data_IF_517270233028
#
_entry.id   IF_517270233028
#
_cell.length_a   1.000
_cell.length_b   1.000
_cell.length_c   1.000
_cell.angle_alpha   90.00
_cell.angle_beta   90.00
_cell.angle_gamma   90.00
#
_symmetry.space_group_name_H-M   'P 1'
#
loop_
_entity.id
_entity.type
_entity.pdbx_description
1 polymer ?
#
# COMPACT_ATOMS: atom_id res chain seq x y z
N UNK A 1 -16.52 11.96 7.29
CA UNK A 1 -15.22 11.58 7.61
C UNK A 1 -14.03 12.70 8.01
N UNK A 2 -13.04 12.71 8.31
CA UNK A 2 -11.87 13.88 8.80
C UNK A 2 -11.73 14.42 7.26
N UNK A 3 -11.74 13.73 5.53
CA UNK A 3 -11.05 13.52 4.47
C UNK A 3 -12.43 14.99 3.80
N UNK A 4 -13.66 14.24 4.50
CA UNK A 4 -14.23 15.18 3.62
C UNK A 4 -14.75 16.61 4.25
N UNK A 5 -14.40 16.52 5.64
CA UNK A 5 -14.88 17.61 6.32
C UNK A 5 -13.50 18.67 6.47
N UNK A 6 -12.68 18.64 5.91
CA UNK A 6 -11.15 19.15 5.95
C UNK A 6 -11.10 19.79 4.83
N UNK A 7 -11.44 21.15 5.25
CA UNK A 7 -11.03 22.72 4.45
C UNK A 7 -9.58 23.31 4.24
N UNK A 8 -8.73 22.39 5.09
CA UNK A 8 -7.29 23.29 5.27
C UNK A 8 -7.03 22.85 3.67
N UNK A 9 -5.45 22.93 3.59
CA UNK A 9 -4.75 23.04 2.25
C UNK A 9 -4.20 21.70 2.24
N UNK A 10 -4.62 21.44 0.81
CA UNK A 10 -4.66 20.02 0.37
C UNK A 10 -2.52 19.61 0.38
N UNK A 11 -2.33 18.34 0.56
CA UNK A 11 -1.57 17.77 0.84
C UNK A 11 -0.59 17.59 -0.81
N UNK A 12 0.69 17.10 -0.46
CA UNK A 12 1.51 17.01 -1.32
C UNK A 12 1.69 15.60 -1.47
N UNK A 13 1.77 14.59 -0.55
CA UNK A 13 1.78 13.15 0.09
C UNK A 13 0.83 13.05 0.94
N UNK A 14 0.27 11.77 0.46
CA UNK A 14 -0.66 10.99 1.49
C UNK A 14 0.49 9.43 1.36
N UNK A 15 0.28 8.57 3.03
CA UNK A 15 0.79 7.79 2.91
C UNK A 15 -0.30 6.88 3.81
N UNK A 16 -0.40 5.67 3.16
CA UNK A 16 -1.28 4.83 3.61
C UNK A 16 -0.46 3.27 4.20
N UNK A 17 -1.13 2.77 5.47
CA UNK A 17 -0.72 1.36 5.74
C UNK A 17 -1.82 0.64 6.07
N UNK A 18 -2.65 0.13 5.32
CA UNK A 18 -3.96 -0.45 5.73
C UNK A 18 -3.58 -1.28 7.01
N UNK A 19 -4.46 -1.49 7.91
CA UNK A 19 -4.36 -2.57 8.85
C UNK A 19 -4.98 -4.24 7.92
N UNK A 20 -3.90 -4.88 7.88
CA UNK A 20 -3.95 -6.32 6.95
C UNK A 20 -5.08 -7.17 7.92
N UNK A 21 -5.80 -7.76 7.60
CA UNK A 21 -6.71 -8.59 7.96
C UNK A 21 -5.98 -10.37 8.40
N UNK A 22 -5.40 -10.61 9.59
CA UNK A 22 -4.45 -11.42 9.85
C UNK A 22 -5.05 -12.58 9.22
N UNK A 23 -4.05 -13.11 8.38
CA UNK A 23 -3.67 -14.67 7.66
C UNK A 23 -3.88 -15.89 8.39
N UNK A 24 -4.49 -17.07 8.21
CA UNK A 24 -4.92 -18.10 9.33
C UNK A 24 -5.77 -18.45 9.96
N UNK A 25 -6.68 -16.96 9.21
CA UNK A 25 -8.28 -17.13 9.73
C UNK A 25 -8.44 -17.93 8.26
N UNK A 26 -9.29 -19.67 7.61
CA UNK A 26 -9.84 -20.26 6.75
C UNK A 26 -10.92 -18.89 6.38
N UNK A 27 -11.54 -19.19 5.38
CA UNK A 27 -12.11 -18.38 4.27
C UNK A 27 -13.72 -17.68 5.18
N UNK A 28 -14.16 -18.62 5.79
CA UNK A 28 -15.05 -18.26 7.01
C UNK A 28 -14.76 -17.40 7.84
N UNK A 29 -13.86 -17.27 8.58
CA UNK A 29 -13.35 -16.47 9.12
C UNK A 29 -12.83 -14.95 8.19
N UNK A 30 -12.52 -15.00 7.19
CA UNK A 30 -11.45 -13.92 6.53
C UNK A 30 -12.89 -12.95 5.91
N UNK A 31 -14.42 -13.51 5.72
CA UNK A 31 -15.28 -12.74 5.31
C UNK A 31 -16.34 -12.40 7.03
N UNK A 32 -16.59 -13.17 7.70
CA UNK A 32 -16.63 -12.81 9.37
C UNK A 32 -15.74 -11.74 9.60
N UNK A 33 -14.37 -11.51 9.37
CA UNK A 33 -13.52 -10.23 9.84
C UNK A 33 -13.54 -9.19 8.79
N UNK A 34 -13.76 -9.44 7.87
CA UNK A 34 -14.43 -8.44 6.50
C UNK A 34 -15.57 -8.46 7.04
N UNK A 35 -16.90 -8.64 7.35
CA UNK A 35 -18.05 -8.42 7.80
C UNK A 35 -18.29 -7.73 9.51
N UNK A 36 -17.32 -7.98 10.20
CA UNK A 36 -16.84 -7.54 11.41
C UNK A 36 -16.35 -6.04 10.95
N UNK A 37 -15.50 -5.75 10.63
CA UNK A 37 -14.67 -5.02 9.71
C UNK A 37 -15.72 -3.69 9.06
N UNK A 38 -16.36 -4.09 8.23
CA UNK A 38 -17.44 -3.42 7.72
C UNK A 38 -18.92 -2.63 9.18
N UNK A 39 -18.73 -3.56 9.85
CA UNK A 39 -19.93 -3.41 10.67
C UNK A 39 -19.38 -2.39 12.18
N UNK A 40 -18.25 -2.58 12.48
CA UNK A 40 -17.49 -2.05 13.38
C UNK A 40 -16.39 -0.60 13.24
N UNK A 41 -16.82 -0.04 11.48
CA UNK A 41 -16.61 1.04 10.97
C UNK A 41 -15.23 0.85 10.40
N UNK A 42 -14.45 -0.14 9.89
CA UNK A 42 -13.10 -0.20 9.20
C UNK A 42 -13.31 0.59 8.08
N UNK A 43 -12.34 0.98 7.69
CA UNK A 43 -12.36 1.66 6.17
C UNK A 43 -11.83 0.76 5.27
N UNK A 44 -12.60 0.48 4.36
CA UNK A 44 -12.77 0.20 3.45
C UNK A 44 -11.44 0.48 2.27
N UNK A 45 -11.09 -0.33 1.48
CA UNK A 45 -9.54 0.22 0.52
C UNK A 45 -10.04 1.39 -0.36
N UNK A 46 -11.63 1.49 -1.16
CA UNK A 46 -12.43 2.17 -1.77
C UNK A 46 -12.15 3.78 -0.59
N UNK A 47 -12.85 3.69 0.50
CA UNK A 47 -12.66 4.62 1.38
C UNK A 47 -11.48 5.73 1.32
N UNK A 48 -10.06 4.80 1.41
CA UNK A 48 -9.26 5.20 1.90
C UNK A 48 -8.48 5.86 0.65
N UNK A 49 -8.40 5.23 -0.82
CA UNK A 49 -8.27 6.15 -2.15
C UNK A 49 -9.13 7.17 -2.20
N UNK A 50 -10.34 7.26 -2.00
CA UNK A 50 -11.18 8.29 -1.86
C UNK A 50 -10.67 9.77 -0.88
N UNK A 51 -10.67 9.41 0.26
CA UNK A 51 -10.21 10.40 0.99
C UNK A 51 -8.76 10.58 0.77
N UNK A 52 -7.51 9.60 0.41
CA UNK A 52 -6.67 9.76 -0.02
C UNK A 52 -6.81 11.02 -1.52
N UNK A 53 -7.76 10.45 -2.37
CA UNK A 53 -7.95 11.97 -3.33
C UNK A 53 -8.17 12.70 -3.28
N UNK A 54 -9.17 13.39 -1.96
CA UNK A 54 -9.26 14.31 -1.83
C UNK A 54 -8.71 15.31 -0.68
N UNK A 55 -7.79 14.58 -0.28
CA UNK A 55 -6.46 15.71 0.55
C UNK A 55 -5.82 15.93 -0.56
N UNK A 56 -5.00 15.05 -1.74
CA UNK A 56 -3.91 15.35 -2.53
C UNK A 56 -4.84 16.21 -3.64
N UNK A 57 -3.37 17.37 -3.60
CA UNK A 57 -3.44 18.51 -4.32
C UNK A 57 -3.10 17.71 -6.27
N UNK A 58 -3.08 18.23 -6.99
CA UNK A 58 -3.10 17.32 -8.44
C UNK A 58 -1.58 17.14 -8.67
N UNK A 59 -1.19 16.28 -9.28
CA UNK A 59 0.03 15.83 -8.98
C UNK A 59 0.90 15.58 -7.59
N UNK A 60 0.02 15.34 -6.46
CA UNK A 60 0.39 14.92 -5.48
C UNK A 60 0.47 13.77 -5.20
N UNK A 61 1.37 12.71 -4.70
CA UNK A 61 1.38 11.80 -4.42
C UNK A 61 1.07 10.89 -3.52
N UNK A 62 0.53 9.14 -3.60
CA UNK A 62 0.14 8.61 -3.00
C UNK A 62 0.93 7.17 -2.64
N UNK A 63 1.30 6.94 -1.38
CA UNK A 63 2.13 5.54 -0.85
C UNK A 63 0.95 5.08 -0.63
N UNK A 64 0.95 3.62 -0.61
CA UNK A 64 0.26 2.26 -0.34
C UNK A 64 0.68 1.15 -0.15
N UNK A 65 1.29 0.56 1.32
CA UNK A 65 1.46 -0.97 1.21
C UNK A 65 0.42 -1.94 1.50
N UNK A 66 0.35 -2.32 -0.01
CA UNK A 66 -0.74 -4.29 0.92
C UNK A 66 0.07 -5.07 0.44
N UNK A 67 -1.18 -6.26 0.90
CA UNK A 67 -0.85 -7.87 0.38
C UNK A 67 -0.78 -7.58 -0.94
N UNK A 68 0.32 -8.43 -1.53
CA UNK A 68 0.59 -8.59 -3.13
C UNK A 68 -0.92 -9.45 -3.84
N UNK A 69 -1.51 -10.08 -3.34
CA UNK A 69 -2.25 -10.81 -4.23
C UNK A 69 -3.55 -9.44 -4.04
N UNK A 70 -3.76 -8.36 -3.36
CA UNK A 70 -5.07 -7.41 -3.64
C UNK A 70 -4.00 -6.56 -4.37
N UNK A 71 -3.13 -6.29 -5.22
CA UNK A 71 -2.64 -5.22 -5.46
C UNK A 71 -3.58 -4.67 -6.89
N UNK A 72 -4.09 -5.53 -7.53
CA UNK A 72 -5.23 -5.01 -8.48
C UNK A 72 -6.05 -4.46 -8.07
N UNK A 73 -6.98 -4.97 -6.94
CA UNK A 73 -7.34 -4.02 -6.13
C UNK A 73 -7.10 -2.47 -5.89
N UNK A 74 -6.08 -2.38 -5.24
CA UNK A 74 -5.61 -1.11 -5.22
C UNK A 74 -5.35 -0.44 -6.51
N UNK A 75 -4.62 -1.01 -7.50
CA UNK A 75 -4.57 -0.09 -9.05
C UNK A 75 -6.28 0.31 -9.11
N UNK A 76 -7.14 -0.41 -8.78
CA UNK A 76 -8.52 0.15 -9.78
C UNK A 76 -8.97 0.76 -8.26
N UNK A 77 -8.86 1.05 -7.51
CA UNK A 77 -9.47 1.95 -6.33
C UNK A 77 -8.71 3.21 -6.26
N UNK A 78 -7.51 3.68 -6.65
CA UNK A 78 -6.71 4.48 -6.73
C UNK A 78 -7.29 5.02 -7.89
N UNK A 79 -7.41 4.17 -9.24
CA UNK A 79 -7.80 4.72 -10.80
C UNK A 79 -9.35 5.27 -10.74
N UNK A 80 -9.77 4.54 -10.01
CA UNK A 80 -11.31 5.48 -9.68
C UNK A 80 -11.04 6.56 -8.91
N UNK A 81 -10.64 6.82 -8.06
CA UNK A 81 -10.36 8.36 -7.03
C UNK A 81 -9.12 8.89 -7.99
N UNK A 82 -9.47 8.99 -8.82
CA UNK A 82 -7.98 9.87 -10.14
C UNK A 82 -6.43 10.10 -9.79
N UNK A 83 -6.51 9.08 -8.79
CA UNK A 83 -4.74 8.79 -8.65
C UNK A 83 -4.39 7.92 -9.64
N UNK A 84 -3.55 7.88 -9.98
CA UNK A 84 -2.66 6.87 -11.28
C UNK A 84 -1.62 6.13 -10.41
N UNK A 85 -1.93 4.73 -10.55
CA UNK A 85 -0.58 3.88 -10.48
C UNK A 85 0.75 4.37 -10.99
N UNK A 86 1.92 4.98 -10.60
CA UNK A 86 2.96 5.35 -11.48
C UNK A 86 4.46 4.41 -11.22
N UNK A 87 4.57 3.70 -9.95
CA UNK A 87 5.65 3.17 -9.74
C UNK A 87 4.72 2.19 -8.65
N UNK A 88 5.39 0.66 -8.53
CA UNK A 88 5.48 -0.37 -8.05
C UNK A 88 6.74 -0.67 -7.70
N UNK A 89 6.91 -1.14 -6.13
CA UNK A 89 7.78 -2.16 -5.60
C UNK A 89 7.69 -3.26 -5.06
N UNK A 90 7.80 -4.82 -5.51
CA UNK A 90 7.42 -5.49 -4.54
C UNK A 90 8.32 -6.11 -3.22
N UNK A 91 7.87 -6.88 -2.34
CA UNK A 91 8.58 -7.42 -1.51
C UNK A 91 8.65 -8.48 -0.76
N UNK A 92 9.59 -9.54 -1.47
CA UNK A 92 9.32 -10.59 -1.16
C UNK A 92 10.48 -11.70 0.28
N UNK A 93 10.15 -12.43 0.81
CA UNK A 93 11.04 -13.12 1.85
C UNK A 93 12.44 -12.89 1.67
N UNK A 94 12.62 -14.00 0.17
CA UNK A 94 13.74 -14.12 0.17
C UNK A 94 14.16 -14.31 -1.03
N UNK A 95 15.02 -13.91 -2.14
CA UNK A 95 15.59 -13.99 -3.34
C UNK A 95 14.57 -15.26 -4.34
N UNK A 96 14.17 -15.09 -5.39
CA UNK A 96 13.09 -15.75 -6.11
C UNK A 96 11.60 -16.07 -5.54
N UNK A 97 11.68 -15.62 -4.90
CA UNK A 97 10.04 -16.14 -4.03
C UNK A 97 9.29 -15.53 -4.60
N UNK A 98 7.65 -15.47 -4.74
CA UNK A 98 6.50 -14.67 -5.47
C UNK A 98 6.58 -13.50 -4.24
N UNK A 99 6.41 -12.78 -4.77
CA UNK A 99 5.83 -11.37 -3.39
C UNK A 99 5.04 -11.17 -2.93
N UNK A 100 5.20 -11.06 -1.39
CA UNK A 100 3.99 -11.13 -0.40
C UNK A 100 3.61 -8.91 -0.06
N UNK A 101 4.18 -8.42 -0.30
CA UNK A 101 3.72 -7.03 -0.50
C UNK A 101 4.57 -6.72 -1.31
N UNK A 102 3.04 -5.49 -1.63
CA UNK A 102 3.45 -4.59 -2.99
C UNK A 102 3.26 -3.00 -1.84
N UNK A 103 4.53 -2.30 -2.46
CA UNK A 103 4.46 -0.91 -2.33
C UNK A 103 4.15 -0.52 -3.33
N UNK A 104 2.76 0.52 -3.16
CA UNK A 104 2.29 1.29 -4.72
C UNK A 104 2.69 2.90 -4.68
N UNK A 105 2.91 3.38 -5.42
CA UNK A 105 2.84 4.97 -5.57
C UNK A 105 1.58 5.41 -6.70
N UNK A 106 1.06 6.38 -6.20
CA UNK A 106 0.07 6.71 -7.54
C UNK A 106 0.40 8.49 -7.08
N UNK A 107 0.21 8.98 -8.61
CA UNK A 107 -0.22 10.30 -8.48
C UNK A 107 -1.77 10.86 -8.84
N UNK A 108 -2.11 12.15 -8.32
CA UNK A 108 -3.35 12.86 -7.99
C UNK A 108 -3.10 12.79 -9.78
N UNK A 109 -3.96 12.62 -10.48
CA UNK A 109 -4.69 13.30 -12.11
C UNK A 109 -3.00 12.76 -12.89
N UNK A 110 -2.23 11.72 -12.58
CA UNK A 110 -1.14 11.37 -13.26
C UNK A 110 -1.41 11.35 -14.94
N UNK A 111 -0.30 10.98 -15.55
CA UNK A 111 -0.52 10.47 -16.93
C UNK A 111 0.02 9.19 -16.82
N UNK A 112 0.06 8.26 -18.24
CA UNK A 112 0.29 7.24 -18.36
C UNK A 112 1.62 6.47 -17.55
N UNK A 113 1.92 5.56 -17.65
CA UNK A 113 2.91 4.61 -17.48
C UNK A 113 3.39 4.51 -16.32
N UNK A 114 3.91 2.88 -15.83
CA UNK A 114 3.93 2.12 -14.37
C UNK A 114 5.05 1.77 -14.43
N UNK A 115 6.08 2.42 -13.54
CA UNK A 115 7.62 2.07 -13.52
C UNK A 115 7.79 1.15 -12.52
N UNK A 116 8.50 -0.02 -12.62
CA UNK A 116 8.77 -1.10 -12.03
C UNK A 116 10.05 -0.86 -11.05
N UNK A 117 10.37 -1.06 -10.08
CA UNK A 117 11.76 -0.93 -8.83
C UNK A 117 11.72 -2.73 -8.90
N UNK A 118 13.49 -2.50 -8.82
CA UNK A 118 13.60 -4.05 -8.04
C UNK A 118 12.78 -4.32 -7.16
N UNK A 119 12.84 -5.56 -6.74
CA UNK A 119 12.16 -5.82 -5.44
C UNK A 119 13.39 -6.21 -4.53
N UNK A 120 12.29 -5.65 -3.23
CA UNK A 120 12.96 -6.10 -2.00
C UNK A 120 13.06 -7.47 -1.53
N UNK A 121 13.76 -7.66 -1.31
CA UNK A 121 14.49 -9.30 -0.44
C UNK A 121 14.59 -8.76 0.98
N UNK A 122 13.69 -8.98 1.97
CA UNK A 122 14.07 -9.00 3.31
C UNK A 122 15.25 -10.17 3.60
N UNK A 123 15.23 -11.14 3.57
CA UNK A 123 15.95 -12.44 4.16
C UNK A 123 17.03 -12.70 3.43
N UNK A 124 18.70 -13.11 3.61
CA UNK A 124 19.21 -13.45 3.24
C UNK A 124 19.26 -14.95 3.22
N UNK A 125 20.10 -15.95 2.04
CA UNK A 125 20.42 -17.51 2.28
C UNK A 125 20.80 -17.71 3.83
N UNK A 126 21.08 -17.03 5.02
CA UNK A 126 20.82 -17.45 5.90
C UNK A 126 20.22 -17.10 6.52
N UNK A 127 18.99 -16.44 6.16
CA UNK A 127 18.13 -16.44 7.34
C UNK A 127 18.47 -14.31 8.20
N UNK A 128 19.15 -13.87 7.70
CA UNK A 128 19.29 -12.63 8.29
C UNK A 128 18.82 -12.00 7.00
N UNK A 129 18.61 -10.47 7.84
CA UNK A 129 18.07 -9.25 7.28
C UNK A 129 19.10 -8.77 6.08
N UNK A 130 18.62 -8.89 5.01
CA UNK A 130 19.33 -7.97 3.91
C UNK A 130 20.22 -6.93 4.01
N UNK A 131 21.17 -6.37 3.37
CA UNK A 131 21.97 -4.72 3.59
C UNK A 131 20.76 -3.90 3.27
N UNK A 132 19.79 -3.83 2.05
CA UNK A 132 18.55 -3.32 1.95
C UNK A 132 17.78 -2.69 2.99
N UNK A 133 17.54 -3.90 3.92
CA UNK A 133 16.39 -3.86 4.80
C UNK A 133 17.30 -3.91 6.01
N UNK A 134 18.26 -3.44 6.41
CA UNK A 134 19.32 -2.75 7.57
C UNK A 134 18.97 -1.38 7.21
N UNK A 135 19.64 -0.99 5.96
CA UNK A 135 19.97 0.56 5.45
C UNK A 135 18.87 1.09 5.77
N UNK A 136 17.72 0.57 5.19
CA UNK A 136 15.75 1.40 5.48
C UNK A 136 15.90 1.31 6.93
N UNK A 137 15.60 0.92 7.88
CA UNK A 137 15.98 0.66 9.57
C UNK A 137 17.04 1.35 9.89
N UNK A 138 17.63 1.71 9.19
CA UNK A 138 18.74 3.06 9.97
C UNK A 138 19.64 2.05 10.22
N UNK A 139 19.92 0.93 10.57
CA UNK A 139 20.83 0.04 11.47
C UNK A 139 22.39 0.80 10.20
N UNK A 140 22.84 0.99 11.55
CA UNK A 140 24.49 1.18 10.94
C UNK A 140 25.24 -0.12 11.12
N UNK A 141 25.80 -0.45 10.26
CA UNK A 141 26.70 -1.62 9.75
C UNK A 141 27.32 -1.92 10.77
N UNK A 142 26.97 -3.46 11.88
CA UNK A 142 27.64 -3.84 12.92
C UNK A 142 28.75 -4.94 12.36
#
# INVERSE_FOLDING_TARGET
TFAAEYKGRKADVVVCNPPYIKQGCGEAQEKESLRLCRHEGAVTLDEICRAAGRLLKSGGRFYMVHKAPRCADVFECMTRHSITPKEITTVCAREGDAPYLVIVCGRKDGGEGLLWHKPIVVYDKDGNFTPTIKQLYGEKDV
#
